data_IF_089903831114
#
_entry.id   IF_089903831114
#
_cell.length_a   1.000
_cell.length_b   1.000
_cell.length_c   1.000
_cell.angle_alpha   90.00
_cell.angle_beta   90.00
_cell.angle_gamma   90.00
#
_symmetry.space_group_name_H-M   'P 1'
#
loop_
_entity.id
_entity.type
_entity.pdbx_description
1 polymer ?
#
# COMPACT_ATOMS: atom_id res chain seq x y z
N UNK A 1 24.35 -27.51 12.88
CA UNK A 1 23.90 -27.60 11.58
C UNK A 1 22.49 -26.99 11.19
N UNK A 2 21.69 -27.26 12.11
CA UNK A 2 20.16 -27.08 11.97
C UNK A 2 19.78 -25.37 11.85
N UNK A 3 21.04 -24.43 12.82
CA UNK A 3 20.86 -23.38 12.51
C UNK A 3 21.13 -22.62 10.98
N UNK A 4 21.95 -23.30 10.98
CA UNK A 4 22.38 -22.72 8.99
C UNK A 4 21.63 -22.86 8.00
N UNK A 5 20.94 -23.66 8.36
CA UNK A 5 19.86 -24.68 7.35
C UNK A 5 18.24 -23.40 7.41
N UNK A 6 18.06 -23.24 8.82
CA UNK A 6 17.17 -22.55 8.68
C UNK A 6 17.86 -21.05 8.40
N UNK A 7 18.71 -20.36 8.78
CA UNK A 7 19.84 -18.99 8.07
C UNK A 7 19.57 -18.93 6.51
N UNK A 8 19.72 -20.07 5.93
CA UNK A 8 19.74 -20.48 4.67
C UNK A 8 18.10 -19.84 4.21
N UNK A 9 17.35 -20.72 4.68
CA UNK A 9 15.84 -20.70 4.04
C UNK A 9 15.57 -19.70 4.44
N UNK A 10 15.73 -18.44 5.81
CA UNK A 10 15.30 -17.52 6.05
C UNK A 10 15.68 -16.03 5.15
N UNK A 11 17.10 -16.81 4.39
CA UNK A 11 17.92 -15.58 3.99
C UNK A 11 17.37 -14.96 2.64
N UNK A 12 16.51 -15.67 1.35
CA UNK A 12 15.71 -15.60 0.95
C UNK A 12 14.55 -14.20 1.11
N UNK A 13 13.61 -14.79 2.16
CA UNK A 13 12.80 -14.49 2.59
C UNK A 13 13.29 -13.19 3.23
N UNK A 14 14.19 -13.12 3.74
CA UNK A 14 14.12 -11.45 5.01
C UNK A 14 14.98 -11.01 3.79
N UNK A 15 15.83 -11.06 3.13
CA UNK A 15 16.53 -9.95 2.58
C UNK A 15 15.16 -9.42 1.41
N UNK A 16 14.39 -10.23 0.57
CA UNK A 16 13.10 -9.83 0.03
C UNK A 16 12.12 -9.07 0.96
N UNK A 17 11.64 -9.32 2.43
CA UNK A 17 11.05 -8.17 3.50
C UNK A 17 11.65 -6.95 3.36
N UNK A 18 13.20 -7.15 3.49
CA UNK A 18 13.34 -6.33 4.07
C UNK A 18 13.75 -4.78 2.59
N UNK A 19 13.76 -5.57 1.67
CA UNK A 19 13.98 -4.74 0.60
C UNK A 19 12.72 -4.05 0.00
N UNK A 20 11.15 -4.97 0.54
CA UNK A 20 9.79 -4.57 0.09
C UNK A 20 9.64 -3.17 0.70
N UNK A 21 10.33 -3.25 2.59
CA UNK A 21 9.72 -2.72 3.69
C UNK A 21 10.70 -1.19 3.35
N UNK A 22 11.78 -1.36 2.75
CA UNK A 22 12.60 -0.41 2.94
C UNK A 22 11.94 0.28 1.76
N UNK A 23 11.70 -0.35 0.61
CA UNK A 23 10.89 0.47 -0.65
C UNK A 23 9.56 1.49 -0.15
N UNK A 24 8.69 0.76 0.53
CA UNK A 24 7.81 1.10 0.82
C UNK A 24 7.87 2.14 1.63
N UNK A 25 8.79 1.72 2.58
CA UNK A 25 9.02 3.15 3.31
C UNK A 25 9.41 4.16 2.71
N UNK A 26 9.93 4.58 2.45
CA UNK A 26 10.84 5.43 1.12
C UNK A 26 9.74 6.24 0.44
N UNK A 27 9.07 5.15 0.22
CA UNK A 27 7.88 5.80 -0.99
C UNK A 27 6.98 6.85 -0.01
N UNK A 28 6.50 5.83 0.90
CA UNK A 28 5.87 6.75 1.86
C UNK A 28 6.43 7.93 2.26
N UNK A 29 7.95 7.79 2.97
CA UNK A 29 8.31 9.61 3.57
C UNK A 29 8.56 10.15 2.09
N UNK A 30 8.78 9.88 0.81
CA UNK A 30 9.40 10.46 -0.46
C UNK A 30 8.52 11.07 -0.66
N UNK A 31 7.48 9.89 -1.27
CA UNK A 31 6.39 10.99 -2.11
C UNK A 31 5.14 10.85 -1.67
N UNK A 32 4.48 10.06 -0.62
CA UNK A 32 3.43 9.90 -0.22
C UNK A 32 2.79 11.16 1.06
N UNK A 33 3.97 11.68 1.59
CA UNK A 33 4.15 12.90 2.64
C UNK A 33 3.74 13.57 2.01
N UNK A 34 4.69 14.79 0.57
CA UNK A 34 5.02 15.54 0.46
C UNK A 34 3.32 15.78 -0.23
N UNK A 35 3.11 14.65 -1.35
CA UNK A 35 1.80 15.20 -2.47
C UNK A 35 0.58 15.66 -1.25
N UNK A 36 0.61 14.45 -0.06
CA UNK A 36 -0.50 15.16 1.29
C UNK A 36 -0.55 16.68 1.51
N UNK A 37 0.92 17.10 1.86
CA UNK A 37 0.93 18.51 2.35
C UNK A 37 0.49 19.30 1.43
N UNK A 38 0.94 19.59 0.02
CA UNK A 38 0.79 20.20 -1.30
C UNK A 38 -1.19 19.93 -0.95
N UNK A 39 -1.36 19.01 -1.33
CA UNK A 39 -2.99 18.94 -0.91
C UNK A 39 -3.67 19.47 -0.13
N UNK A 40 -2.87 20.16 1.47
CA UNK A 40 -3.82 20.38 2.62
C UNK A 40 -3.19 22.02 2.26
N UNK A 41 -2.23 22.53 1.37
CA UNK A 41 -2.27 23.86 1.65
C UNK A 41 -3.04 24.87 1.00
N UNK A 42 -4.45 24.07 0.38
CA UNK A 42 -5.81 25.15 0.34
C UNK A 42 -6.70 24.40 1.02
N UNK A 43 -6.03 23.98 1.94
CA UNK A 43 -7.49 23.82 2.65
C UNK A 43 -7.25 24.18 4.04
N UNK A 44 -8.75 25.00 4.65
CA UNK A 44 -8.46 25.52 6.13
C UNK A 44 -7.90 24.42 7.21
N UNK A 45 -7.98 25.59 8.36
CA UNK A 45 -7.36 24.81 9.44
C UNK A 45 -8.65 23.23 9.92
N UNK A 46 -9.78 23.80 10.05
CA UNK A 46 -10.89 22.64 10.08
C UNK A 46 -10.71 21.59 9.13
N UNK A 47 -10.59 21.90 8.15
CA UNK A 47 -11.15 20.96 6.85
C UNK A 47 -9.53 19.72 6.70
N UNK A 48 -8.20 21.25 7.03
CA UNK A 48 -7.28 20.36 7.13
C UNK A 48 -7.47 18.89 8.41
N UNK A 49 -7.77 18.92 9.62
CA UNK A 49 -7.99 18.49 10.99
C UNK A 49 -9.05 17.44 10.61
N UNK A 50 -10.05 17.20 9.89
CA UNK A 50 -11.46 16.56 9.55
C UNK A 50 -10.76 15.46 8.34
N UNK A 51 -9.85 16.26 7.25
CA UNK A 51 -9.30 15.47 6.35
C UNK A 51 -8.37 14.48 7.07
N UNK A 52 -7.35 14.84 7.31
CA UNK A 52 -6.33 13.75 8.12
C UNK A 52 -6.78 12.59 9.29
N UNK A 53 -8.25 12.96 10.18
CA UNK A 53 -8.61 11.69 10.92
C UNK A 53 -9.07 10.97 10.27
N UNK A 54 -9.95 11.73 9.16
CA UNK A 54 -10.81 11.02 7.89
C UNK A 54 -9.94 10.12 7.59
N UNK A 55 -8.55 10.44 6.69
CA UNK A 55 -7.70 9.20 6.42
C UNK A 55 -7.14 8.29 7.22
N UNK A 56 -6.71 9.14 8.78
CA UNK A 56 -6.00 7.88 9.56
C UNK A 56 -6.89 7.03 9.78
N UNK A 57 -8.33 7.50 10.32
CA UNK A 57 -8.46 6.55 10.65
C UNK A 57 -9.95 5.52 9.80
N UNK A 58 -10.37 6.02 8.82
CA UNK A 58 -11.47 5.72 7.77
C UNK A 58 -10.95 4.74 6.91
N UNK A 59 -9.67 5.76 5.91
CA UNK A 59 -9.12 4.75 5.44
C UNK A 59 -7.94 3.98 5.85
N UNK A 60 -7.17 4.11 6.71
CA UNK A 60 -5.82 3.61 6.85
C UNK A 60 -6.42 2.12 7.76
N UNK A 61 -7.42 2.24 9.17
CA UNK A 61 -8.29 1.51 9.67
C UNK A 61 -9.05 0.55 9.20
N UNK A 62 -9.62 1.41 8.49
CA UNK A 62 -10.78 0.64 7.57
C UNK A 62 -10.12 -0.32 6.62
N UNK A 63 -9.23 0.26 6.08
CA UNK A 63 -8.31 -0.53 5.46
C UNK A 63 -8.32 -2.00 5.64
N UNK A 64 -6.87 -1.85 6.77
CA UNK A 64 -6.32 -3.06 7.36
C UNK A 64 -7.95 -4.04 8.07
N UNK A 65 -9.04 -3.63 8.30
CA UNK A 65 -9.74 -4.06 8.94
C UNK A 65 -10.40 -5.50 7.60
N UNK A 66 -10.80 -4.35 6.33
CA UNK A 66 -11.46 -4.68 5.35
C UNK A 66 -10.28 -6.08 4.81
N UNK A 67 -8.86 -5.79 4.87
CA UNK A 67 -8.30 -6.86 4.31
C UNK A 67 -7.57 -7.72 5.31
N UNK A 68 -7.80 -7.69 6.48
CA UNK A 68 -8.08 -8.58 7.47
C UNK A 68 -9.48 -9.54 7.14
N UNK A 69 -10.25 -9.64 7.10
CA UNK A 69 -11.25 -9.87 6.92
C UNK A 69 -11.43 -10.63 5.70
N UNK A 70 -10.98 -10.28 4.65
CA UNK A 70 -10.74 -10.29 2.92
C UNK A 70 -9.63 -11.74 3.27
N UNK A 71 -8.51 -11.44 4.02
CA UNK A 71 -7.63 -12.37 4.04
C UNK A 71 -7.76 -13.97 4.55
N UNK A 72 -9.06 -13.51 6.59
CA UNK A 72 -9.32 -14.41 6.88
C UNK A 72 -10.82 -15.55 6.22
N UNK A 73 -11.25 -14.73 5.38
CA UNK A 73 -12.20 -15.13 4.52
C UNK A 73 -12.04 -16.25 3.97
N UNK A 74 -10.55 -15.70 2.58
CA UNK A 74 -9.90 -16.42 1.97
C UNK A 74 -9.34 -17.89 2.70
N UNK A 75 -8.78 -17.61 3.53
CA UNK A 75 -8.24 -18.61 4.12
C UNK A 75 -9.34 -19.51 4.87
N UNK A 76 -10.89 -18.95 5.30
CA UNK A 76 -11.58 -20.04 5.29
C UNK A 76 -12.08 -21.34 4.45
N UNK A 77 -11.54 -20.50 3.78
CA UNK A 77 -12.47 -21.02 1.94
C UNK A 77 -11.14 -22.28 1.72
N UNK A 78 -9.83 -22.31 2.68
CA UNK A 78 -8.62 -23.61 2.20
C UNK A 78 -7.89 -22.88 1.10
N UNK A 79 -7.71 -21.64 0.85
CA UNK A 79 -6.74 -21.21 0.09
C UNK A 79 -5.17 -20.92 1.27
N UNK A 80 -4.29 -21.46 0.41
CA UNK A 80 -2.95 -21.73 0.97
C UNK A 80 -2.64 -20.02 1.17
N UNK A 81 -1.71 -19.65 2.23
CA UNK A 81 -0.53 -18.31 2.50
C UNK A 81 -0.20 -18.24 0.78
N UNK A 82 0.37 -18.94 -0.04
CA UNK A 82 0.87 -18.92 -1.25
C UNK A 82 -0.15 -18.97 -2.53
N UNK A 83 -1.47 -19.39 -2.26
CA UNK A 83 -2.57 -19.18 -3.27
C UNK A 83 -2.99 -17.16 -2.79
N UNK A 84 -3.72 -17.52 -1.81
CA UNK A 84 -3.64 -15.99 -1.67
C UNK A 84 -2.98 -14.69 -1.83
N UNK A 85 -1.17 -15.45 -2.05
CA UNK A 85 -0.40 -13.96 -2.55
C UNK A 85 -0.67 -14.45 -3.74
N UNK A 86 -1.43 -15.15 -4.84
CA UNK A 86 -1.18 -15.14 -6.24
C UNK A 86 -2.48 -14.26 -6.64
N UNK A 87 -3.66 -14.43 -5.44
CA UNK A 87 -5.12 -13.76 -6.16
C UNK A 87 -4.83 -12.38 -5.82
N UNK A 88 -3.47 -12.02 -5.06
CA UNK A 88 -3.60 -10.51 -4.60
C UNK A 88 -2.48 -9.69 -5.68
N UNK A 89 -1.34 -10.42 -6.38
CA UNK A 89 -0.97 -10.18 -7.50
C UNK A 89 -1.57 -9.56 -8.67
N UNK A 90 -2.70 -9.81 -9.21
CA UNK A 90 -3.66 -9.30 -10.02
C UNK A 90 -4.25 -8.19 -9.63
N UNK A 91 -4.73 -7.56 -8.25
CA UNK A 91 -5.14 -6.69 -7.83
C UNK A 91 -4.50 -5.81 -7.38
N UNK A 92 -3.53 -6.02 -7.11
CA UNK A 92 -1.92 -5.07 -7.27
C UNK A 92 -1.63 -4.61 -8.50
N UNK A 93 -1.86 -5.33 -9.81
CA UNK A 93 -1.40 -4.78 -11.17
C UNK A 93 -2.93 -3.98 -11.56
N UNK A 94 -4.26 -4.16 -11.52
CA UNK A 94 -5.09 -3.87 -11.75
C UNK A 94 -5.47 -2.00 -11.10
N UNK A 95 -4.54 -2.14 -9.26
CA UNK A 95 -4.61 -1.10 -8.98
C UNK A 95 -3.46 0.18 -9.30
N UNK A 96 -2.08 -0.68 -9.85
CA UNK A 96 -1.24 -0.10 -10.59
C UNK A 96 -1.59 1.09 -11.73
N UNK A 97 -2.21 0.04 -12.65
CA UNK A 97 -2.99 0.66 -13.76
C UNK A 97 -4.33 1.81 -13.24
N UNK A 98 -4.90 1.48 -12.64
CA UNK A 98 -5.48 3.11 -12.44
C UNK A 98 -4.75 3.80 -11.93
N UNK A 99 -3.88 3.66 -10.78
CA UNK A 99 -3.23 4.77 -10.12
C UNK A 99 -1.97 5.62 -11.71
N UNK A 100 -1.86 4.71 -12.64
CA UNK A 100 -1.11 5.25 -13.95
C UNK A 100 -2.25 5.56 -14.73
N UNK A 101 -3.04 5.05 -15.23
CA UNK A 101 -4.20 6.11 -15.75
C UNK A 101 -4.88 7.74 -15.52
N UNK A 102 -5.02 7.82 -13.69
CA UNK A 102 -5.24 8.62 -13.23
C UNK A 102 -3.97 9.94 -13.57
N UNK A 103 -2.79 8.96 -13.24
CA UNK A 103 -1.52 10.57 -12.81
C UNK A 103 -1.33 10.83 -14.29
N UNK A 104 -1.68 10.16 -15.69
CA UNK A 104 -1.44 10.39 -17.01
C UNK A 104 -3.05 11.79 -17.21
N UNK A 105 -4.31 11.22 -17.00
CA UNK A 105 -4.75 12.48 -16.86
C UNK A 105 -4.94 13.69 -16.18
N UNK A 106 -4.06 13.59 -14.90
CA UNK A 106 -3.70 14.74 -14.33
C UNK A 106 -2.91 15.67 -14.73
N UNK A 107 -1.67 14.90 -16.11
CA UNK A 107 -0.54 15.88 -16.65
C UNK A 107 -1.16 16.26 -17.71
N UNK A 108 -2.15 15.53 -18.27
CA UNK A 108 -2.68 16.13 -19.52
C UNK A 108 -3.44 17.39 -18.84
N UNK A 109 -4.36 17.51 -18.03
CA UNK A 109 -4.70 18.53 -17.72
C UNK A 109 -4.15 19.39 -16.82
N UNK A 110 -2.85 19.44 -16.60
CA UNK A 110 -2.22 19.85 -16.38
C UNK A 110 -1.36 20.77 -17.57
N UNK A 111 -1.33 19.94 -18.23
CA UNK A 111 -0.58 20.87 -19.52
C UNK A 111 -1.39 21.60 -20.84
N UNK A 112 -3.18 21.76 -20.49
CA UNK A 112 -3.87 22.42 -20.84
C UNK A 112 -3.91 23.70 -20.70
N UNK A 113 -3.25 24.59 -19.53
CA UNK A 113 -3.30 25.67 -18.92
C UNK A 113 -2.46 26.70 -18.97
#
# INVERSE_FOLDING_TARGET
>A
MGVGFLILGFSPVLAVLIVVQVLRRAGNYAIMRPAREMLYVVLGKEEKYKAKNFIDTVVYRGGDAVSAWVYSGLQSLGLSLGAIAFVAVPLCGLWAWTSLKLGRKQEKMAGDG
#
